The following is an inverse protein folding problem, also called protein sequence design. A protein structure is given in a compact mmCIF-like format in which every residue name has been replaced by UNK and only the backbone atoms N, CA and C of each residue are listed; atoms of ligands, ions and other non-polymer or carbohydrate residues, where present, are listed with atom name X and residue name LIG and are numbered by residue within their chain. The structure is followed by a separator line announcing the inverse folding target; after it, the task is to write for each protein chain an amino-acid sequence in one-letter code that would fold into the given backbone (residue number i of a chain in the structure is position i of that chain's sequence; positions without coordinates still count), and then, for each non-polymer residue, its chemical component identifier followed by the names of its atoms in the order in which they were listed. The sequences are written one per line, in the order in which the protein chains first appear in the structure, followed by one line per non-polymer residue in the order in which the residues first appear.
data_IF_672319959383
#
_entry.id   IF_672319959383
#
_cell.length_a   1.000
_cell.length_b   1.000
_cell.length_c   1.000
_cell.angle_alpha   90.00
_cell.angle_beta   90.00
_cell.angle_gamma   90.00
#
_symmetry.space_group_name_H-M   'P 1'
#
loop_
_entity.id
_entity.type
_entity.pdbx_description
1 polymer ?
#
# COMPACT_ATOMS: atom_id res chain seq x y z
N UNK A 1 17.73 -8.15 19.86
CA UNK A 1 16.26 -7.73 20.31
C UNK A 1 14.68 -9.06 19.72
N UNK A 2 14.18 -8.83 20.38
CA UNK A 2 12.64 -9.46 20.00
C UNK A 2 12.05 -8.74 19.55
N UNK A 3 11.31 -8.60 18.21
CA UNK A 3 10.50 -7.60 17.51
C UNK A 3 9.38 -8.88 17.05
N UNK A 4 8.34 -8.15 17.73
CA UNK A 4 6.73 -8.41 17.26
C UNK A 4 5.95 -7.69 16.13
N UNK A 5 5.95 -7.78 14.84
CA UNK A 5 5.23 -7.63 13.61
C UNK A 5 4.22 -8.06 13.99
N UNK A 6 3.04 -7.12 13.59
CA UNK A 6 1.71 -7.66 13.18
C UNK A 6 0.86 -6.59 11.54
N UNK A 7 0.56 -7.13 11.43
CA UNK A 7 0.22 -7.08 9.86
C UNK A 7 -1.33 -7.68 9.07
N UNK A 8 -2.26 -6.47 8.80
CA UNK A 8 -3.65 -7.22 7.82
C UNK A 8 -3.05 -8.04 6.98
N UNK A 9 -3.76 -9.28 6.52
CA UNK A 9 -3.54 -10.37 5.76
C UNK A 9 -3.31 -9.98 4.51
N UNK A 10 -3.72 -9.13 3.88
CA UNK A 10 -3.98 -8.26 2.45
C UNK A 10 -2.28 -7.89 1.82
N UNK A 11 -2.29 -8.49 0.24
CA UNK A 11 -1.10 -7.67 0.24
C UNK A 11 -0.36 -6.71 0.11
N UNK A 12 -1.09 -5.36 0.28
CA UNK A 12 -0.67 -4.35 0.34
C UNK A 12 -0.15 -3.79 1.84
N UNK A 13 -0.66 -4.64 3.06
CA UNK A 13 -0.16 -4.76 4.01
C UNK A 13 1.32 -5.26 4.51
N UNK A 14 0.54 -7.07 4.12
CA UNK A 14 1.71 -7.97 4.46
C UNK A 14 3.02 -7.84 3.94
N UNK A 15 3.19 -7.53 2.94
CA UNK A 15 4.43 -7.70 2.23
C UNK A 15 5.08 -7.00 2.88
N UNK A 16 5.05 -5.05 2.75
CA UNK A 16 5.69 -4.53 3.19
C UNK A 16 5.67 -4.68 4.65
N UNK A 17 5.53 -5.39 5.74
CA UNK A 17 5.52 -5.66 7.12
C UNK A 17 6.62 -6.91 6.81
N UNK A 18 6.69 -7.84 5.78
CA UNK A 18 7.51 -8.89 5.52
C UNK A 18 8.89 -8.14 5.08
N UNK A 19 8.93 -7.13 4.06
CA UNK A 19 10.44 -6.68 3.70
C UNK A 19 11.38 -6.13 5.18
N UNK A 20 9.90 -5.35 5.84
CA UNK A 20 10.87 -4.69 7.35
C UNK A 20 11.24 -5.87 8.21
N UNK A 21 10.39 -7.08 8.22
CA UNK A 21 10.92 -8.12 9.18
C UNK A 21 11.95 -8.87 8.33
N UNK A 22 12.25 -9.07 7.16
CA UNK A 22 13.33 -9.50 6.10
C UNK A 22 14.97 -8.66 6.97
N UNK A 23 14.48 -7.15 6.90
CA UNK A 23 15.72 -5.93 7.02
C UNK A 23 16.05 -6.35 8.21
N UNK A 24 15.06 -6.80 9.44
CA UNK A 24 15.06 -6.44 11.23
C UNK A 24 15.64 -8.04 11.26
N UNK A 25 15.52 -9.26 10.43
CA UNK A 25 16.47 -10.62 10.38
C UNK A 25 17.94 -10.28 10.15
N UNK A 26 17.69 -9.62 8.63
CA UNK A 26 19.37 -9.49 8.20
C UNK A 26 20.38 -8.41 9.58
N UNK A 27 19.76 -8.28 10.09
CA UNK A 27 20.63 -7.20 11.03
C UNK A 27 20.88 -8.20 12.47
N UNK A 28 20.31 -9.17 12.47
CA UNK A 28 20.54 -9.92 13.52
C UNK A 28 19.63 -10.16 14.97
N UNK A 29 17.99 -9.62 14.23
CA UNK A 29 16.88 -9.64 15.55
C UNK A 29 16.13 -10.73 15.24
N UNK A 30 15.30 -11.47 16.90
CA UNK A 30 14.89 -12.63 16.53
C UNK A 30 13.38 -11.92 16.58
N UNK A 31 12.32 -12.30 14.99
CA UNK A 31 11.41 -11.75 14.44
C UNK A 31 10.06 -12.64 14.36
N UNK A 32 9.26 -12.14 14.83
CA UNK A 32 7.84 -12.65 14.53
C UNK A 32 6.76 -11.79 13.93
N UNK A 33 6.28 -12.61 12.41
CA UNK A 33 5.32 -11.91 12.28
C UNK A 33 3.29 -12.21 12.85
N UNK A 34 2.97 -11.70 13.09
CA UNK A 34 1.33 -11.94 13.15
C UNK A 34 0.81 -11.53 12.06
N UNK A 35 0.05 -12.64 10.83
CA UNK A 35 -0.22 -11.98 9.92
C UNK A 35 -1.45 -13.37 9.78
N UNK A 36 -2.16 -13.43 8.50
CA UNK A 36 -3.05 -14.58 7.69
C UNK A 36 -2.28 -15.46 7.56
N UNK A 37 -2.46 -16.95 8.28
CA UNK A 37 -1.98 -18.18 7.78
C UNK A 37 -1.76 -18.91 6.10
N UNK A 38 -2.67 -17.59 5.45
CA UNK A 38 -2.08 -18.01 3.86
C UNK A 38 -0.69 -17.53 3.40
N UNK A 39 -0.17 -16.77 4.47
CA UNK A 39 1.41 -16.37 4.13
C UNK A 39 2.48 -16.74 5.34
N UNK A 40 2.08 -18.08 6.11
CA UNK A 40 3.07 -18.56 6.99
C UNK A 40 4.31 -18.89 6.10
N UNK A 41 4.28 -19.81 5.15
CA UNK A 41 5.58 -20.57 4.15
C UNK A 41 6.40 -19.40 3.50
N UNK A 42 5.59 -18.36 3.00
CA UNK A 42 6.64 -17.24 2.89
C UNK A 42 7.09 -16.36 3.99
N UNK A 43 6.69 -16.09 5.39
CA UNK A 43 7.12 -15.54 6.05
C UNK A 43 8.05 -16.21 6.67
N UNK A 44 7.91 -17.66 7.04
CA UNK A 44 9.30 -18.69 7.48
C UNK A 44 10.68 -18.55 6.02
N UNK A 45 10.04 -18.66 4.98
CA UNK A 45 11.08 -18.71 4.15
C UNK A 45 11.96 -17.52 4.36
N UNK A 46 11.49 -16.72 4.82
CA UNK A 46 12.44 -15.09 5.16
C UNK A 46 13.23 -15.05 6.28
N UNK A 47 12.91 -16.20 7.08
CA UNK A 47 13.92 -16.90 8.05
C UNK A 47 12.96 -15.59 9.49
N UNK A 48 11.60 -15.55 9.18
CA UNK A 48 11.04 -14.70 10.46
C UNK A 48 10.15 -15.73 11.03
N UNK A 49 9.88 -15.59 12.34
CA UNK A 49 8.74 -17.07 12.83
C UNK A 49 7.17 -16.34 12.84
N UNK A 50 6.36 -17.04 12.69
CA UNK A 50 5.08 -17.28 12.24
C UNK A 50 4.05 -17.38 13.57
N UNK A 51 3.59 -16.00 13.59
CA UNK A 51 1.96 -16.15 14.33
C UNK A 51 0.88 -16.46 13.41
N UNK A 52 -0.60 -17.38 13.70
CA UNK A 52 -1.71 -16.63 13.14
C UNK A 52 -2.05 -15.53 13.76
N UNK A 53 -3.03 -14.62 12.79
CA UNK A 53 -3.55 -13.87 13.37
C UNK A 53 -5.00 -14.31 13.45
N UNK A 54 -5.31 -13.73 14.63
CA UNK A 54 -6.72 -13.89 14.94
C UNK A 54 -8.01 -13.52 13.76
N UNK A 55 -8.57 -14.28 12.81
CA UNK A 55 -9.28 -13.43 11.82
C UNK A 55 -10.85 -13.90 12.23
N UNK A 56 -11.39 -12.55 12.72
CA UNK A 56 -12.97 -12.06 12.81
C UNK A 56 -13.71 -11.78 11.56
N UNK A 57 -15.09 -11.81 11.43
CA UNK A 57 -15.77 -11.30 10.37
C UNK A 57 -16.41 -9.89 11.03
N UNK A 58 -16.32 -8.65 10.14
CA UNK A 58 -16.15 -7.52 10.54
C UNK A 58 -17.49 -7.00 10.08
N UNK A 59 -17.97 -7.48 8.65
CA UNK A 59 -18.17 -7.01 7.56
C UNK A 59 -19.43 -8.06 6.78
N UNK A 60 -20.69 -7.67 7.05
CA UNK A 60 -21.99 -8.42 6.51
C UNK A 60 -21.72 -9.34 5.02
N UNK A 61 -20.86 -10.24 5.76
CA UNK A 61 -20.43 -11.39 4.60
C UNK A 61 -20.93 -12.59 5.43
N UNK A 62 -21.34 -12.81 6.47
CA UNK A 62 -22.14 -13.94 7.15
C UNK A 62 -23.36 -13.54 8.43
N UNK A 63 -23.21 -14.41 8.82
CA UNK A 63 -25.04 -14.28 9.60
C UNK A 63 -24.72 -13.55 11.48
N UNK A 64 -23.64 -13.19 11.95
CA UNK A 64 -23.41 -12.45 12.91
C UNK A 64 -22.04 -11.48 12.80
N UNK A 65 -22.08 -10.86 12.06
CA UNK A 65 -20.68 -9.72 12.06
C UNK A 65 -20.26 -9.05 13.12
N UNK A 66 -19.34 -9.52 13.79
CA UNK A 66 -19.10 -8.08 15.13
C UNK A 66 -18.84 -6.73 14.38
N UNK A 67 -18.71 -6.17 14.97
CA UNK A 67 -18.65 -4.34 14.51
C UNK A 67 -16.80 -4.14 14.80
N UNK A 68 -16.72 -3.47 14.27
CA UNK A 68 -15.16 -3.36 13.79
C UNK A 68 -14.00 -3.43 15.16
N UNK A 69 -14.72 -2.27 16.18
CA UNK A 69 -14.22 -2.31 17.58
C UNK A 69 -14.47 -3.42 18.25
N UNK A 70 -15.20 -3.77 18.22
CA UNK A 70 -15.65 -5.32 19.26
C UNK A 70 -14.94 -6.83 18.40
N UNK A 71 -14.50 -6.70 17.37
CA UNK A 71 -13.34 -7.28 17.01
C UNK A 71 -12.05 -7.18 17.26
N UNK A 72 -11.47 -5.66 17.30
CA UNK A 72 -10.47 -5.38 17.98
C UNK A 72 -10.45 -5.45 19.31
N UNK A 73 -10.97 -5.58 20.08
CA UNK A 73 -11.18 -6.40 21.45
C UNK A 73 -10.91 -7.51 21.49
N UNK A 74 -11.77 -8.50 20.71
CA UNK A 74 -11.26 -10.24 20.44
C UNK A 74 -10.07 -10.80 20.42
N UNK A 75 -9.60 -9.94 19.32
CA UNK A 75 -8.46 -10.18 18.74
C UNK A 75 -7.01 -9.75 19.84
N UNK A 76 -7.40 -8.35 20.06
CA UNK A 76 -6.45 -8.11 21.48
C UNK A 76 -5.99 -9.18 22.25
N UNK A 77 -7.11 -9.51 22.95
CA UNK A 77 -7.35 -10.79 24.13
C UNK A 77 -6.78 -12.10 23.48
N UNK A 78 -7.35 -12.30 22.39
CA UNK A 78 -6.19 -13.69 21.96
C UNK A 78 -4.66 -13.55 21.36
N UNK A 79 -4.67 -12.03 21.06
CA UNK A 79 -2.95 -12.07 20.97
C UNK A 79 -2.15 -11.84 22.27
N UNK A 80 -2.40 -11.56 23.40
CA UNK A 80 -2.44 -10.92 24.50
C UNK A 80 -1.25 -12.40 25.20
N UNK A 81 -2.04 -13.71 25.21
CA UNK A 81 -1.03 -14.99 25.54
C UNK A 81 0.77 -14.81 25.09
N UNK A 82 0.09 -14.52 23.41
CA UNK A 82 1.64 -14.42 22.25
C UNK A 82 2.45 -13.55 22.82
N UNK A 83 2.00 -12.77 23.21
CA UNK A 83 2.86 -11.35 23.67
C UNK A 83 3.38 -11.72 24.62
N UNK A 84 2.61 -11.99 25.45
CA UNK A 84 3.20 -12.62 27.14
C UNK A 84 4.27 -13.52 27.25
N UNK A 85 3.87 -14.81 25.97
CA UNK A 85 5.05 -15.44 26.15
C UNK A 85 6.31 -15.03 25.34
N UNK A 86 5.92 -14.53 24.01
CA UNK A 86 7.66 -13.62 23.06
C UNK A 86 8.44 -12.71 24.08
N UNK A 87 7.63 -12.08 25.12
CA UNK A 87 8.06 -10.89 25.62
C UNK A 87 9.23 -10.32 24.70
N UNK A 88 8.53 -9.44 23.42
CA UNK A 88 9.08 -8.61 22.71
C UNK A 88 9.64 -6.94 23.74
N UNK A 89 10.64 -6.48 22.60
CA UNK A 89 11.49 -5.66 23.24
C UNK A 89 10.62 -4.29 22.62
N UNK A 90 10.20 -4.83 21.19
CA UNK A 90 9.38 -3.44 20.32
C UNK A 90 8.34 -4.35 19.51
N UNK A 91 7.12 -3.69 19.33
CA UNK A 91 6.18 -4.22 18.56
C UNK A 91 5.86 -3.36 17.42
N UNK A 92 5.89 -3.53 16.10
CA UNK A 92 5.26 -2.81 15.13
C UNK A 92 4.39 -3.13 14.33
N UNK A 93 2.91 -2.50 14.66
CA UNK A 93 1.82 -3.13 13.70
C UNK A 93 1.45 -1.83 12.93
N UNK A 94 0.55 -2.90 11.48
CA UNK A 94 0.02 -2.19 10.37
C UNK A 94 -0.55 -0.83 10.94
N UNK A 95 -0.85 -0.02 10.30
CA UNK A 95 -1.90 1.01 10.25
C UNK A 95 -3.43 0.57 10.66
N UNK A 96 -3.71 -0.63 9.55
CA UNK A 96 -5.15 -1.86 10.25
C UNK A 96 -5.35 -2.61 10.74
N UNK A 97 -4.10 -2.95 11.73
CA UNK A 97 -4.13 -4.05 12.51
C UNK A 97 -3.81 -3.70 13.88
N UNK A 98 -4.61 -2.96 14.86
CA UNK A 98 -4.77 -2.69 16.25
C UNK A 98 -4.38 -3.62 17.00
N UNK A 99 -4.97 -4.73 16.75
CA UNK A 99 -4.69 -6.16 18.20
C UNK A 99 -3.38 -6.12 18.23
N UNK A 100 -2.36 -6.29 17.61
CA UNK A 100 -0.81 -6.78 18.09
C UNK A 100 -0.55 -5.19 18.75
N UNK A 101 -0.63 -3.79 18.59
CA UNK A 101 -0.36 -2.75 19.19
C UNK A 101 -1.10 -2.91 20.39
N UNK A 102 -2.39 -2.85 20.55
CA UNK A 102 -2.96 -3.10 21.95
C UNK A 102 -2.59 -4.17 23.09
N UNK A 103 -2.22 -5.39 22.59
CA UNK A 103 -1.99 -6.49 22.78
C UNK A 103 -0.50 -5.82 23.61
N UNK A 104 0.92 -5.59 23.07
CA UNK A 104 1.80 -5.23 23.28
C UNK A 104 1.67 -3.70 24.75
N UNK A 105 1.05 -2.99 23.78
CA UNK A 105 0.68 -1.85 25.14
C UNK A 105 0.33 -2.48 26.75
N UNK A 106 -0.57 -3.47 27.11
CA UNK A 106 -1.01 -4.30 27.97
C UNK A 106 0.29 -5.01 28.52
N UNK A 107 1.39 -4.97 27.79
CA UNK A 107 2.50 -5.26 28.02
C UNK A 107 3.64 -4.36 28.51
N UNK A 108 3.18 -3.14 27.98
CA UNK A 108 4.17 -2.15 28.78
C UNK A 108 5.77 -2.09 27.50
N UNK A 109 5.34 -2.66 26.26
CA UNK A 109 6.30 -2.64 25.50
C UNK A 109 5.97 -1.72 24.54
N UNK A 110 7.36 -1.44 23.83
CA UNK A 110 7.10 0.28 23.01
C UNK A 110 6.59 -0.36 21.75
N UNK A 111 5.34 0.58 21.00
CA UNK A 111 4.64 0.37 19.58
C UNK A 111 5.18 1.29 19.25
N UNK A 112 5.58 0.74 17.79
CA UNK A 112 5.20 1.81 16.22
C UNK A 112 4.44 1.50 15.66
N UNK A 113 4.24 2.29 14.66
CA UNK A 113 2.98 2.02 13.61
C UNK A 113 3.73 2.01 12.13
N UNK A 114 3.42 0.79 11.54
CA UNK A 114 3.59 0.90 9.93
C UNK A 114 2.39 1.19 9.13
N UNK A 115 2.92 2.13 7.93
CA UNK A 115 1.93 2.81 7.05
C UNK A 115 2.28 2.72 6.01
N UNK A 116 1.65 1.50 4.95
CA UNK A 116 2.33 0.91 4.09
C UNK A 116 2.04 1.64 2.68
N UNK A 117 1.50 2.95 2.69
CA UNK A 117 0.93 4.03 2.02
C UNK A 117 1.64 5.68 2.18
N UNK A 118 1.27 6.04 1.12
CA UNK A 118 0.85 7.79 1.66
C UNK A 118 0.75 7.92 2.80
N UNK A 119 1.20 9.15 3.53
CA UNK A 119 0.85 9.41 4.93
C UNK A 119 -1.46 9.95 5.05
N UNK A 120 -1.99 9.20 5.71
CA UNK A 120 -3.51 9.36 5.42
C UNK A 120 -3.65 10.61 6.40
N UNK A 121 -2.81 11.48 6.72
CA UNK A 121 -3.14 12.87 7.97
C UNK A 121 -2.77 14.01 6.41
N UNK A 122 -3.98 14.71 6.24
CA UNK A 122 -3.83 16.08 5.66
C UNK A 122 -3.59 17.13 6.28
N UNK A 123 -2.54 18.02 6.01
CA UNK A 123 -2.51 19.50 6.30
C UNK A 123 -4.12 20.26 6.26
N UNK A 124 -4.49 21.51 6.85
CA UNK A 124 -5.77 21.68 6.89
C UNK A 124 -6.70 22.09 5.59
N UNK A 125 -5.56 22.91 4.64
CA UNK A 125 -6.02 23.01 3.20
C UNK A 125 -5.60 21.91 2.49
N UNK A 126 -5.17 20.76 2.86
CA UNK A 126 -5.51 19.36 1.53
C UNK A 126 -6.45 19.17 1.03
N UNK A 127 -6.68 18.78 -0.15
CA UNK A 127 -7.64 17.74 -0.30
C UNK A 127 -8.04 16.59 0.77
N UNK A 128 -9.26 16.23 1.00
CA UNK A 128 -9.51 14.91 1.94
C UNK A 128 -8.95 13.82 1.22
N UNK A 129 -8.72 13.38 2.49
CA UNK A 129 -7.81 11.84 1.71
C UNK A 129 -8.52 10.90 0.99
N UNK A 130 -8.16 9.85 -0.25
CA UNK A 130 -8.94 9.41 -0.45
C UNK A 130 -10.09 9.90 -1.56
N UNK A 131 -10.11 11.17 -1.35
CA UNK A 131 -11.10 11.62 -3.10
C UNK A 131 -10.33 11.61 -4.18
N UNK A 132 -8.80 12.26 -4.06
CA UNK A 132 -7.96 11.89 -5.35
C UNK A 132 -8.28 13.27 -5.74
N UNK A 133 -8.74 14.09 -5.04
CA UNK A 133 -8.44 15.32 -5.09
C UNK A 133 -6.65 15.90 -5.66
N UNK A 134 -6.46 17.04 -6.65
CA UNK A 134 -5.46 17.66 -6.69
C UNK A 134 -5.25 18.52 -5.47
N UNK A 135 -4.19 18.60 -5.15
CA UNK A 135 -3.47 19.59 -4.54
C UNK A 135 -3.75 21.36 -4.72
N UNK A 136 -4.56 22.06 -4.26
CA UNK A 136 -5.03 23.29 -4.58
C UNK A 136 -3.59 24.18 -4.81
N UNK A 137 -4.17 24.83 -5.65
CA UNK A 137 -3.09 25.97 -6.43
C UNK A 137 -3.39 27.33 -6.28
N UNK A 138 -4.61 28.04 -5.78
CA UNK A 138 -5.23 28.69 -5.51
C UNK A 138 -5.56 29.06 -3.99
N UNK A 139 -5.79 30.42 -3.37
CA UNK A 139 -6.02 31.08 -2.37
C UNK A 139 -7.63 30.09 -1.72
N UNK A 140 -8.32 30.47 -2.90
CA UNK A 140 -9.69 29.96 -2.90
C UNK A 140 -10.18 28.95 -2.63
N UNK A 141 -9.01 27.39 -3.25
CA UNK A 141 -8.71 26.16 -3.37
C UNK A 141 -9.02 26.01 -1.71
N UNK A 142 -7.43 26.66 -1.20
CA UNK A 142 -6.93 26.31 -0.15
C UNK A 142 -8.83 26.52 1.12
N UNK A 143 -9.07 27.85 0.82
CA UNK A 143 -10.01 27.72 1.92
C UNK A 143 -11.32 26.90 1.69
N UNK A 144 -11.30 26.63 0.51
CA UNK A 144 -12.64 25.70 0.35
C UNK A 144 -12.14 24.27 0.75
N UNK A 145 -10.93 24.09 0.93
CA UNK A 145 -10.28 22.54 1.65
C UNK A 145 -10.41 22.32 3.43
N UNK A 146 -10.32 23.81 3.58
CA UNK A 146 -10.20 23.98 5.35
C UNK A 146 -11.68 24.30 5.63
N UNK A 147 -12.34 24.60 4.70
CA UNK A 147 -14.11 24.45 5.27
C UNK A 147 -14.46 23.09 5.11
N UNK A 148 -14.09 21.56 4.42
CA UNK A 148 -14.14 20.43 4.18
C UNK A 148 -13.80 19.65 5.36
N UNK A 149 -12.51 20.20 5.83
CA UNK A 149 -11.85 19.59 6.65
C UNK A 149 -12.88 19.25 7.85
N UNK A 150 -13.49 20.15 7.89
CA UNK A 150 -14.49 19.92 9.27
C UNK A 150 -15.26 18.87 9.69
N UNK A 151 -15.72 18.14 8.52
CA UNK A 151 -16.48 16.69 8.56
C UNK A 151 -15.50 16.02 8.63
N UNK A 152 -14.22 15.72 8.32
CA UNK A 152 -12.78 15.07 8.32
C UNK A 152 -12.91 15.10 9.95
N UNK A 153 -12.61 16.11 11.22
CA UNK A 153 -11.98 16.05 12.12
C UNK A 153 -13.41 15.96 12.91
N UNK A 154 -14.80 15.74 12.56
CA UNK A 154 -15.86 15.16 13.18
C UNK A 154 -15.97 13.69 13.16
N UNK A 155 -15.31 12.78 11.91
CA UNK A 155 -15.33 11.54 11.50
C UNK A 155 -13.55 10.86 12.42
N UNK A 156 -12.94 11.71 13.06
CA UNK A 156 -11.56 11.55 13.62
C UNK A 156 -11.79 11.47 15.05
N UNK A 157 -12.47 12.57 15.49
CA UNK A 157 -13.24 12.43 16.86
C UNK A 157 -14.28 11.51 16.99
N UNK A 158 -14.80 10.80 16.55
CA UNK A 158 -16.05 9.79 16.52
C UNK A 158 -15.14 8.78 17.02
N UNK A 159 -14.31 8.26 15.73
CA UNK A 159 -12.79 7.36 15.52
C UNK A 159 -11.89 7.41 16.73
N UNK A 160 -11.59 8.29 17.96
CA UNK A 160 -11.21 8.72 18.84
C UNK A 160 -12.08 8.03 20.11
N UNK A 161 -13.40 8.31 19.63
CA UNK A 161 -13.79 7.98 21.12
C UNK A 161 -14.52 6.68 21.35
N UNK A 162 -14.73 5.93 19.59
CA UNK A 162 -14.83 4.10 19.68
C UNK A 162 -13.88 3.78 20.45
N UNK A 163 -12.49 4.27 19.61
CA UNK A 163 -10.69 3.22 19.87
C UNK A 163 -10.82 3.72 21.47
N UNK A 164 -11.24 4.83 22.50
CA UNK A 164 -11.71 4.92 24.11
C UNK A 164 -12.08 3.74 24.66
N UNK A 165 -13.18 3.55 23.93
CA UNK A 165 -14.06 2.99 24.82
C UNK A 165 -13.69 1.60 24.45
N UNK A 166 -13.27 0.72 23.29
CA UNK A 166 -12.49 -0.22 23.50
C UNK A 166 -11.00 -0.45 24.40
N UNK A 167 -10.30 0.56 24.26
CA UNK A 167 -8.89 1.19 25.40
C UNK A 167 -9.61 0.58 26.82
N UNK A 168 -10.76 1.34 27.10
CA UNK A 168 -11.05 1.21 28.56
C UNK A 168 -12.06 -0.12 28.92
N UNK A 169 -12.12 -0.79 27.86
CA UNK A 169 -13.21 -2.28 28.05
C UNK A 169 -11.52 -3.21 28.01
N UNK A 170 -10.44 -2.41 28.12
CA UNK A 170 -9.20 -3.71 27.79
C UNK A 170 -8.74 -3.23 28.88
N UNK A 171 -8.94 -2.10 29.51
CA UNK A 171 -8.34 -1.79 31.04
C UNK A 171 -6.89 -0.84 30.79
N UNK A 172 -7.40 -0.16 29.54
CA UNK A 172 -5.74 0.72 28.41
C UNK A 172 -6.28 2.17 28.93
N UNK A 173 -5.49 3.55 29.26
CA UNK A 173 -5.73 4.34 29.20
C UNK A 173 -6.06 4.98 27.94
N UNK A 174 -7.07 6.31 28.50
CA UNK A 174 -7.43 6.84 26.90
C UNK A 174 -6.61 7.84 26.18
N UNK A 175 -6.71 7.60 25.17
CA UNK A 175 -6.45 8.23 24.09
C UNK A 175 -6.60 10.24 24.11
N UNK A 176 -5.61 11.47 24.09
CA UNK A 176 -6.23 12.73 23.90
C UNK A 176 -6.07 13.17 22.38
N UNK A 177 -5.46 12.51 21.58
CA UNK A 177 -5.24 12.70 20.83
C UNK A 177 -6.09 11.78 19.39
N UNK A 178 -6.62 12.56 18.22
CA UNK A 178 -6.83 11.58 17.08
C UNK A 178 -6.18 10.58 16.33
N UNK A 179 -6.66 10.00 15.45
CA UNK A 179 -5.86 8.88 14.87
C UNK A 179 -4.70 8.00 15.69
N UNK A 180 -5.59 7.40 16.98
CA UNK A 180 -5.09 6.38 17.83
C UNK A 180 -4.57 5.15 16.98
N UNK A 181 -4.71 4.94 15.71
CA UNK A 181 -4.36 3.83 15.27
C UNK A 181 -2.64 4.12 14.83
N UNK A 182 -2.19 5.56 15.24
CA UNK A 182 -0.83 5.48 14.55
C UNK A 182 -0.08 6.30 16.12
N UNK A 183 1.40 5.65 16.02
CA UNK A 183 1.90 5.79 17.05
C UNK A 183 2.65 7.00 17.28
N UNK A 184 2.36 7.77 18.34
CA UNK A 184 3.46 9.08 18.32
C UNK A 184 4.40 8.79 18.99
N UNK A 185 5.27 7.55 19.31
CA UNK A 185 6.41 7.39 19.29
C UNK A 185 6.96 6.98 18.19
N UNK A 186 6.37 6.52 17.35
CA UNK A 186 7.43 6.35 15.46
C UNK A 186 6.39 5.52 15.06
N UNK A 187 5.77 6.57 13.56
CA UNK A 187 4.88 6.09 12.76
C UNK A 187 6.45 5.81 11.64
N UNK A 188 6.03 4.78 11.08
CA UNK A 188 7.23 4.48 9.40
C UNK A 188 6.25 4.39 7.91
N UNK A 189 6.60 5.69 7.00
CA UNK A 189 5.53 5.63 6.33
C UNK A 189 6.27 4.93 4.78
N UNK A 190 5.61 4.06 4.45
CA UNK A 190 6.24 3.40 3.38
C UNK A 190 6.34 3.68 1.94
N UNK A 191 6.50 4.83 1.61
CA UNK A 191 6.41 5.17 0.44
C UNK A 191 7.08 6.33 0.11
N UNK A 192 7.49 6.82 -1.45
CA UNK A 192 8.19 7.53 -2.11
C UNK A 192 8.18 9.19 -1.09
N UNK A 193 9.65 9.54 -0.55
CA UNK A 193 9.36 11.43 0.32
C UNK A 193 8.72 11.72 -1.01
N UNK A 194 8.81 11.57 -2.15
CA UNK A 194 8.51 12.49 -3.80
C UNK A 194 7.07 12.44 -4.13
N UNK A 195 5.99 11.25 -3.66
CA UNK A 195 4.35 10.80 -3.67
C UNK A 195 4.01 12.28 -2.51
N UNK A 196 4.69 12.58 -1.48
CA UNK A 196 4.40 13.17 -0.53
C UNK A 196 3.99 14.56 -0.38
N UNK A 197 3.15 15.00 -0.03
CA UNK A 197 2.86 16.94 -0.08
C UNK A 197 3.69 17.65 0.86
N UNK A 198 4.27 18.34 0.26
CA UNK A 198 5.13 18.91 1.70
C UNK A 198 4.14 20.01 2.35
N UNK A 199 4.94 19.45 3.38
CA UNK A 199 4.17 19.68 4.90
C UNK A 199 5.10 19.68 5.71
N UNK A 200 4.65 20.29 6.87
CA UNK A 200 5.89 19.99 8.52
C UNK A 200 5.61 18.77 8.98
N UNK A 201 6.71 17.65 8.70
CA UNK A 201 6.42 16.43 9.75
C UNK A 201 6.31 16.41 10.96
N UNK A 202 5.18 15.75 11.79
CA UNK A 202 5.87 15.53 13.31
C UNK A 202 6.92 14.68 13.38
N UNK A 203 7.94 15.04 14.41
CA UNK A 203 8.84 14.15 14.60
C UNK A 203 8.64 12.89 15.00
N UNK A 204 8.08 12.46 15.46
CA UNK A 204 7.63 10.74 15.40
C UNK A 204 7.21 9.98 13.90
N UNK A 205 7.12 11.00 13.14
CA UNK A 205 6.83 10.49 11.66
C UNK A 205 8.21 10.74 10.70
N UNK A 206 8.38 9.47 9.94
CA UNK A 206 9.30 9.05 9.18
C UNK A 206 9.16 7.99 7.87
N UNK A 207 9.09 9.14 6.78
CA UNK A 207 9.09 8.61 5.29
C UNK A 207 10.41 7.47 4.78
N UNK A 208 10.38 6.73 5.08
CA UNK A 208 11.44 5.83 5.40
C UNK A 208 11.80 4.85 3.44
N UNK A 209 10.85 5.34 2.39
CA UNK A 209 10.90 5.12 1.45
C UNK A 209 9.93 3.54 1.38
N UNK A 210 9.96 3.40 0.03
CA UNK A 210 8.99 1.90 -0.06
C UNK A 210 9.42 0.68 0.25
N UNK A 211 8.95 -0.18 1.33
CA UNK A 211 8.87 -1.46 2.03
C UNK A 211 8.44 -2.43 0.63
N UNK A 212 9.24 -3.02 -0.08
CA UNK A 212 8.90 -3.79 -1.35
C UNK A 212 9.58 -5.57 -0.93
N UNK A 213 8.28 -6.60 -1.07
CA UNK A 213 8.71 -7.68 -1.08
C UNK A 213 7.51 -8.50 -1.65
N UNK A 214 7.66 -9.46 -2.59
CA UNK A 214 6.73 -10.41 -3.30
C UNK A 214 7.33 -11.76 -3.30
N UNK A 215 6.13 -12.64 -3.21
CA UNK A 215 6.24 -14.28 -3.33
C UNK A 215 7.52 -14.28 -4.34
N UNK A 216 7.94 -15.12 -4.70
CA UNK A 216 8.99 -16.31 -5.69
C UNK A 216 7.48 -16.63 -6.56
N UNK A 217 8.07 -16.09 -8.04
CA UNK A 217 7.40 -16.61 -9.17
C UNK A 217 8.08 -17.11 -10.10
N UNK A 218 7.58 -17.63 -11.16
CA UNK A 218 8.36 -17.83 -12.16
C UNK A 218 8.30 -17.07 -13.22
N UNK A 219 9.55 -16.98 -14.09
CA UNK A 219 9.73 -15.67 -15.23
C UNK A 219 8.08 -16.00 -16.39
N UNK A 220 8.20 -14.77 -16.59
CA UNK A 220 7.72 -14.77 -17.84
C UNK A 220 7.92 -14.09 -18.70
N UNK A 221 8.18 -14.70 -20.09
CA UNK A 221 8.76 -13.87 -21.23
C UNK A 221 8.22 -12.95 -22.15
N UNK A 222 8.12 -12.02 -22.10
CA UNK A 222 7.44 -10.73 -22.74
C UNK A 222 6.71 -10.82 -24.09
N UNK A 223 5.93 -10.70 -25.31
CA UNK A 223 5.94 -11.01 -26.23
C UNK A 223 7.15 -10.29 -27.13
N UNK A 224 7.78 -11.03 -27.93
CA UNK A 224 8.76 -10.72 -28.84
C UNK A 224 8.51 -9.68 -29.38
N UNK A 225 9.71 -8.56 -29.73
CA UNK A 225 9.60 -7.41 -30.39
C UNK A 225 10.62 -6.51 -29.68
N UNK A 226 10.93 -5.20 -30.52
CA UNK A 226 11.38 -3.90 -29.99
C UNK A 226 10.74 -2.79 -29.42
N UNK A 227 8.95 -2.70 -29.73
CA UNK A 227 7.91 -1.76 -29.58
C UNK A 227 8.11 -1.75 -27.82
N UNK A 228 7.76 -0.37 -27.30
CA UNK A 228 8.01 -0.25 -26.52
C UNK A 228 7.00 -1.18 -25.14
N UNK A 229 7.34 -2.16 -23.97
CA UNK A 229 6.77 -2.73 -23.49
C UNK A 229 5.66 -2.26 -22.65
N UNK A 230 4.21 -2.76 -22.22
CA UNK A 230 3.22 -2.00 -21.69
C UNK A 230 2.97 -3.03 -20.82
N UNK A 231 3.22 -3.10 -19.43
CA UNK A 231 2.49 -4.20 -18.25
C UNK A 231 1.17 -3.74 -17.77
N UNK A 232 0.30 -4.50 -18.05
CA UNK A 232 -1.17 -4.39 -17.80
C UNK A 232 -1.65 -5.16 -16.49
N UNK A 233 -1.49 -4.42 -15.23
CA UNK A 233 -1.80 -5.02 -13.76
C UNK A 233 -2.92 -4.36 -12.85
N UNK A 234 -3.71 -5.43 -13.43
CA UNK A 234 -4.90 -5.40 -12.92
C UNK A 234 -5.45 -5.54 -11.30
N UNK A 235 -5.86 -4.93 -10.36
CA UNK A 235 -6.17 -5.16 -9.07
C UNK A 235 -6.36 -6.80 -8.62
N UNK A 236 -6.35 -7.03 -7.65
CA UNK A 236 -6.63 -8.85 -7.61
C UNK A 236 -8.37 -8.77 -6.55
N UNK A 237 -8.72 -7.26 -6.14
CA UNK A 237 -10.05 -7.20 -5.57
C UNK A 237 -10.74 -6.14 -6.19
N UNK A 238 -10.76 -5.31 -6.66
CA UNK A 238 -11.71 -4.06 -7.31
C UNK A 238 -11.76 -4.00 -8.58
N UNK A 239 -12.07 -4.44 -9.21
CA UNK A 239 -12.42 -4.87 -10.74
C UNK A 239 -12.67 -6.04 -11.30
N UNK A 240 -13.93 -6.73 -10.72
CA UNK A 240 -14.37 -8.41 -10.84
C UNK A 240 -14.90 -8.63 -12.18
N UNK A 241 -15.15 -7.74 -13.54
CA UNK A 241 -15.29 -7.83 -14.67
C UNK A 241 -13.91 -7.42 -15.72
N UNK A 242 -12.83 -7.04 -14.76
CA UNK A 242 -11.57 -7.14 -15.39
C UNK A 242 -11.52 -5.42 -16.66
N UNK A 243 -12.52 -4.77 -16.07
CA UNK A 243 -12.68 -3.73 -17.12
C UNK A 243 -11.28 -2.99 -17.45
N UNK A 244 -10.30 -2.64 -17.00
CA UNK A 244 -9.36 -2.33 -17.40
C UNK A 244 -8.42 -2.76 -18.16
N UNK A 245 -8.35 -3.87 -17.76
CA UNK A 245 -7.63 -5.23 -18.78
C UNK A 245 -7.68 -5.62 -20.00
N UNK A 246 -9.54 -5.26 -19.75
CA UNK A 246 -10.71 -5.13 -21.41
C UNK A 246 -10.28 -4.34 -22.05
N UNK A 247 -10.01 -2.77 -21.28
CA UNK A 247 -10.09 -1.72 -21.70
C UNK A 247 -8.65 -1.52 -22.65
N UNK A 248 -7.52 -1.98 -22.29
CA UNK A 248 -6.18 -2.25 -22.23
C UNK A 248 -5.61 -2.78 -23.74
N UNK A 249 -6.63 -4.04 -23.61
CA UNK A 249 -5.97 -5.40 -24.67
C UNK A 249 -7.00 -4.99 -25.67
N UNK A 250 -7.82 -3.86 -25.78
CA UNK A 250 -8.77 -3.21 -26.79
C UNK A 250 -8.00 -2.46 -27.32
N UNK A 251 -7.78 -1.44 -26.38
CA UNK A 251 -7.46 0.12 -27.08
C UNK A 251 -5.41 -0.01 -27.66
N UNK A 252 -4.76 -0.92 -27.66
CA UNK A 252 -3.90 -1.62 -27.38
C UNK A 252 -3.46 -2.25 -28.90
N UNK A 253 -4.07 -3.07 -29.11
CA UNK A 253 -4.34 -4.17 -30.31
C UNK A 253 -3.39 -3.49 -31.36
N UNK A 254 -3.75 -2.47 -32.06
CA UNK A 254 -3.25 -2.18 -33.06
C UNK A 254 -2.30 -1.05 -32.89
N UNK A 255 -1.72 -0.54 -31.39
CA UNK A 255 -0.74 0.07 -31.33
C UNK A 255 0.57 -0.59 -31.69
N UNK A 256 1.51 0.63 -31.93
CA UNK A 256 2.74 0.04 -31.54
C UNK A 256 4.10 -0.12 -30.45
N UNK A 257 3.36 -0.96 -29.54
CA UNK A 257 3.67 -1.67 -28.01
C UNK A 257 3.09 -2.68 -28.10
N UNK A 258 4.16 -3.28 -27.53
CA UNK A 258 4.02 -4.79 -26.84
C UNK A 258 2.94 -4.58 -25.62
N UNK A 259 2.29 -5.59 -25.46
CA UNK A 259 1.50 -5.91 -24.66
C UNK A 259 1.99 -6.62 -23.48
N UNK A 260 2.46 -6.99 -22.31
CA UNK A 260 2.11 -7.91 -21.33
C UNK A 260 1.22 -8.03 -20.07
N UNK A 261 0.15 -9.18 -19.81
CA UNK A 261 -0.86 -8.42 -19.21
C UNK A 261 -1.08 -9.44 -17.82
N UNK A 262 -1.77 -9.72 -16.59
CA UNK A 262 -1.88 -10.55 -15.67
C UNK A 262 -3.23 -10.13 -15.40
N UNK A 263 -4.06 -11.58 -15.39
CA UNK A 263 -5.28 -11.44 -14.05
C UNK A 263 -5.12 -11.51 -12.86
N UNK A 264 -3.97 -11.47 -12.11
CA UNK A 264 -3.36 -11.45 -10.90
C UNK A 264 -3.90 -12.78 -10.29
N UNK A 265 -4.00 -14.10 -10.45
CA UNK A 265 -5.17 -15.03 -10.11
C UNK A 265 -6.24 -14.90 -9.97
N UNK A 266 -7.14 -14.13 -10.44
CA UNK A 266 -8.63 -14.00 -10.97
C UNK A 266 -9.07 -14.06 -12.29
N UNK A 267 -9.38 -15.64 -12.61
CA UNK A 267 -9.79 -15.84 -13.72
C UNK A 267 -10.97 -14.56 -14.14
N UNK A 268 -10.77 -14.23 -15.50
CA UNK A 268 -12.22 -13.38 -16.17
C UNK A 268 -13.07 -13.96 -15.90
N UNK A 269 -14.57 -13.41 -15.57
CA UNK A 269 -15.90 -14.28 -15.93
C UNK A 269 -16.19 -14.32 -17.50
N UNK A 270 -15.21 -13.66 -18.33
CA UNK A 270 -15.57 -13.61 -19.80
C UNK A 270 -13.99 -13.86 -20.76
N UNK A 271 -14.29 -14.67 -21.63
CA UNK A 271 -12.73 -14.33 -22.70
C UNK A 271 -12.84 -13.18 -22.79
N UNK A 272 -11.15 -13.19 -22.82
CA UNK A 272 -10.14 -11.84 -23.08
C UNK A 272 -9.93 -11.42 -24.74
N UNK A 273 -10.19 -10.46 -25.21
CA UNK A 273 -9.73 -9.72 -26.52
C UNK A 273 -8.31 -9.91 -26.59
N UNK A 274 -7.48 -10.89 -26.72
CA UNK A 274 -6.15 -10.95 -26.68
C UNK A 274 -5.73 -10.72 -27.79
N UNK A 275 -5.32 -9.64 -28.34
CA UNK A 275 -4.87 -9.14 -29.80
C UNK A 275 -3.14 -9.93 -30.01
N UNK A 276 -2.59 -9.72 -31.14
CA UNK A 276 -1.52 -10.75 -31.63
C UNK A 276 -0.43 -9.86 -31.08
N UNK A 277 -0.17 -8.31 -30.78
CA UNK A 277 0.90 -7.95 -29.92
C UNK A 277 1.01 -8.23 -28.17
N UNK A 278 -0.22 -8.64 -27.97
CA UNK A 278 -0.57 -9.20 -26.37
C UNK A 278 -0.55 -10.60 -25.65
N UNK A 279 0.48 -10.49 -24.80
CA UNK A 279 0.27 -11.97 -24.09
C UNK A 279 -0.14 -11.89 -22.52
N UNK A 280 -1.35 -12.62 -22.58
CA UNK A 280 -2.06 -12.64 -20.76
C UNK A 280 -1.75 -13.59 -19.83
N UNK A 281 -1.11 -13.59 -19.12
CA UNK A 281 -1.16 -14.50 -18.34
C UNK A 281 -1.57 -14.58 -16.59
N UNK A 282 -1.35 -15.50 -16.48
CA UNK A 282 -2.43 -15.58 -14.82
C UNK A 282 -1.35 -14.49 -13.49
N UNK A 283 -0.54 -14.45 -13.75
CA UNK A 283 0.81 -13.90 -13.01
C UNK A 283 2.08 -13.66 -13.44
N UNK A 284 2.83 -12.21 -12.74
CA UNK A 284 3.80 -12.28 -12.67
C UNK A 284 4.49 -11.86 -11.63
N UNK A 285 6.06 -12.10 -11.61
CA UNK A 285 7.03 -11.12 -10.50
C UNK A 285 6.53 -10.04 -11.23
N UNK A 286 6.69 -8.91 -10.35
CA UNK A 286 6.69 -7.26 -10.73
C UNK A 286 8.07 -7.09 -10.45
N UNK A 287 8.94 -7.51 -9.33
CA UNK A 287 10.26 -7.69 -9.16
C UNK A 287 11.32 -7.61 -10.65
N UNK A 288 11.01 -9.09 -11.39
CA UNK A 288 11.66 -9.16 -12.39
C UNK A 288 11.30 -8.45 -13.76
N UNK A 289 9.91 -8.38 -13.84
CA UNK A 289 9.00 -7.77 -15.01
C UNK A 289 9.05 -6.35 -15.07
N UNK A 290 8.72 -5.46 -14.04
CA UNK A 290 8.87 -4.02 -14.19
C UNK A 290 9.97 -3.55 -14.87
N UNK A 291 11.16 -3.64 -14.51
CA UNK A 291 12.32 -3.00 -14.80
C UNK A 291 12.66 -3.53 -16.31
N UNK A 292 11.85 -4.53 -17.05
CA UNK A 292 11.77 -4.58 -18.46
C UNK A 292 10.86 -3.74 -18.90
N UNK A 293 10.04 -3.18 -18.50
CA UNK A 293 8.83 -2.68 -18.93
C UNK A 293 9.25 -0.63 -19.36
N UNK A 294 8.53 -0.25 -20.24
CA UNK A 294 8.67 0.92 -20.36
C UNK A 294 7.44 2.08 -19.73
N UNK A 295 6.23 1.18 -19.29
CA UNK A 295 5.07 1.98 -18.94
C UNK A 295 4.17 0.98 -18.19
N UNK A 296 3.79 1.14 -17.08
CA UNK A 296 2.72 0.28 -16.03
C UNK A 296 1.21 1.06 -16.28
N UNK A 297 0.72 -0.01 -16.94
CA UNK A 297 -1.37 0.42 -16.43
C UNK A 297 -1.69 -0.46 -15.17
N UNK A 298 -1.73 0.06 -14.20
CA UNK A 298 -2.71 0.03 -12.80
C UNK A 298 -3.76 0.71 -12.33
N UNK A 299 -4.21 -0.10 -10.97
CA UNK A 299 -5.43 0.67 -10.50
C UNK A 299 -4.59 1.44 -9.77
N UNK A 300 -3.66 1.67 -9.19
CA UNK A 300 -2.86 2.66 -8.25
C UNK A 300 -3.23 2.29 -7.04
N UNK A 301 -2.84 0.90 -7.26
CA UNK A 301 -2.96 -0.06 -5.45
C UNK A 301 -1.52 0.34 -5.23
N UNK A 302 -0.92 1.03 -3.98
CA UNK A 302 0.01 1.41 -3.34
C UNK A 302 1.22 0.70 -4.01
N UNK A 303 1.39 -0.79 -3.25
CA UNK A 303 2.24 -1.73 -3.80
C UNK A 303 2.71 -1.83 -5.58
N UNK A 304 1.76 -1.90 -5.78
CA UNK A 304 1.93 -2.03 -7.69
C UNK A 304 2.91 -0.54 -8.29
N UNK A 305 2.47 0.61 -7.71
CA UNK A 305 2.39 2.13 -8.09
C UNK A 305 3.75 2.09 -7.28
N UNK A 306 4.32 1.88 -6.05
CA UNK A 306 5.84 2.00 -5.96
C UNK A 306 6.91 1.03 -6.79
N UNK A 307 6.16 -0.08 -6.64
CA UNK A 307 7.35 -0.80 -7.43
C UNK A 307 7.66 -0.64 -8.88
N UNK A 308 6.47 -0.04 -9.62
CA UNK A 308 6.58 0.48 -10.80
C UNK A 308 7.75 1.62 -11.46
N UNK A 309 7.30 2.77 -9.91
CA UNK A 309 8.55 3.75 -9.90
C UNK A 309 9.85 3.24 -9.28
N UNK A 310 10.37 2.51 -8.50
CA UNK A 310 11.63 2.05 -7.95
C UNK A 310 12.29 1.33 -9.04
N UNK A 311 11.06 0.88 -10.51
CA UNK A 311 11.95 0.06 -11.50
C UNK A 311 12.02 1.03 -12.58
N UNK A 312 11.93 2.59 -12.62
CA UNK A 312 11.76 3.53 -13.17
C UNK A 312 10.89 3.61 -14.09
N UNK A 313 9.88 2.92 -14.12
CA UNK A 313 8.63 2.63 -15.18
C UNK A 313 7.78 3.60 -14.62
N UNK A 314 6.89 4.75 -15.92
CA UNK A 314 6.25 5.64 -16.04
C UNK A 314 4.84 4.64 -15.79
N UNK A 315 4.08 5.30 -14.91
CA UNK A 315 2.95 4.59 -14.64
C UNK A 315 1.36 5.39 -15.27
N UNK A 316 0.78 4.60 -15.92
CA UNK A 316 -0.84 4.60 -16.28
C UNK A 316 -1.78 4.37 -15.03
N UNK A 317 -2.52 5.19 -13.98
CA UNK A 317 -3.00 5.03 -12.99
C UNK A 317 -4.56 5.08 -13.27
N UNK A 318 -5.05 3.77 -13.51
CA UNK A 318 -6.76 4.10 -13.58
C UNK A 318 -7.31 3.69 -12.36
N UNK A 319 -7.26 4.45 -11.27
CA UNK A 319 -8.06 4.26 -9.86
C UNK A 319 -9.47 3.87 -9.82
N UNK A 320 -9.67 2.56 -8.71
CA UNK A 320 -10.51 2.02 -8.63
C UNK A 320 -11.76 2.62 -7.59
N UNK A 321 -10.95 2.39 -6.42
CA UNK A 321 -11.96 3.34 -5.28
C UNK A 321 -10.99 3.80 -4.00
N UNK A 322 -11.01 4.44 -3.09
CA UNK A 322 -10.43 4.88 -1.76
C UNK A 322 -9.19 4.92 -2.40
N UNK A 323 -8.09 4.66 -1.35
CA UNK A 323 -6.86 5.16 -1.46
C UNK A 323 -5.90 5.23 -3.10
N UNK A 324 -6.54 4.29 -3.52
CA UNK A 324 -6.44 4.22 -5.28
C UNK A 324 -5.99 5.76 -5.97
N UNK A 325 -7.46 6.17 -5.63
CA UNK A 325 -7.46 7.63 -5.57
C UNK A 325 -6.62 9.15 -5.74
N UNK A 326 -6.17 8.86 -4.17
CA UNK A 326 -5.21 9.47 -3.84
C UNK A 326 -3.86 9.13 -4.19
N UNK A 327 -3.54 7.76 -4.37
CA UNK A 327 -2.25 7.32 -5.41
C UNK A 327 -2.03 8.10 -6.50
N UNK A 328 -3.23 7.99 -7.08
CA UNK A 328 -3.27 8.51 -8.86
C UNK A 328 -3.16 9.71 -8.32
N UNK A 329 -3.43 10.52 -7.43
CA UNK A 329 -3.42 12.35 -7.34
C UNK A 329 -2.04 12.14 -7.17
N UNK A 330 -1.31 11.31 -6.16
CA UNK A 330 -0.21 11.80 -5.72
C UNK A 330 0.63 11.56 -6.98
N UNK A 331 0.85 10.56 -7.66
CA UNK A 331 1.50 10.22 -9.10
C UNK A 331 1.21 11.19 -10.21
N UNK A 332 0.23 11.78 -10.30
CA UNK A 332 -0.05 12.84 -11.12
C UNK A 332 0.53 14.02 -10.47
N UNK A 333 0.76 14.55 -9.50
CA UNK A 333 1.37 15.75 -9.16
C UNK A 333 2.92 15.25 -8.64
N UNK A 334 3.51 14.32 -8.78
CA UNK A 334 5.10 13.86 -8.79
C UNK A 334 5.08 14.35 -10.28
N UNK A 335 4.72 13.91 -11.40
CA UNK A 335 4.98 13.84 -12.60
C UNK A 335 5.89 12.93 -12.92
N UNK A 336 5.23 11.81 -12.25
CA UNK A 336 5.77 10.29 -12.77
C UNK A 336 5.08 9.45 -13.79
N UNK A 337 3.51 10.59 -14.27
CA UNK A 337 2.43 9.28 -14.76
C UNK A 337 1.50 10.09 -15.16
N UNK A 338 0.47 9.17 -15.77
CA UNK A 338 -0.68 9.80 -16.28
C UNK A 338 -2.06 9.26 -15.11
N UNK A 339 -2.59 9.62 -15.00
CA UNK A 339 -4.16 9.83 -14.02
C UNK A 339 -5.25 9.02 -15.02
N UNK A 340 -6.30 7.93 -15.28
CA UNK A 340 -6.98 8.17 -15.91
C UNK A 340 -8.56 7.65 -14.78
N UNK A 341 -9.33 8.83 -14.71
CA UNK A 341 -10.30 8.66 -14.02
C UNK A 341 -11.35 7.25 -14.21
N UNK A 342 -11.55 6.59 -13.69
CA UNK A 342 -12.62 5.04 -13.72
C UNK A 342 -13.31 5.06 -14.75
N UNK A 343 -14.45 6.84 -14.71
CA UNK A 343 -15.26 6.71 -15.61
C UNK A 343 -15.24 6.96 -17.05
N UNK A 344 -13.63 7.40 -17.07
CA UNK A 344 -13.01 7.06 -18.63
C UNK A 344 -12.62 5.97 -19.05
N UNK A 345 -12.01 5.04 -18.36
CA UNK A 345 -11.56 3.40 -18.43
C UNK A 345 -12.42 2.83 -19.71
N UNK A 346 -11.61 2.86 -21.22
CA UNK A 346 -12.47 2.56 -21.88
C UNK A 346 -11.16 2.58 -22.87
N UNK A 347 -11.09 1.61 -24.11
CA UNK A 347 -10.32 1.55 -25.18
C UNK A 347 -9.26 2.70 -25.88
N UNK A 348 -10.75 3.99 -26.02
CA UNK A 348 -9.66 4.71 -26.64
C UNK A 348 -8.93 5.85 -26.10
N UNK A 349 -9.63 5.99 -24.67
CA UNK A 349 -8.96 6.37 -23.70
C UNK A 349 -7.93 6.36 -23.34
N UNK A 350 -7.96 4.97 -22.67
CA UNK A 350 -6.99 4.12 -21.90
C UNK A 350 -5.56 4.52 -23.32
N UNK A 351 -5.58 4.05 -24.61
CA UNK A 351 -4.85 3.99 -25.48
C UNK A 351 -3.90 5.58 -25.55
N UNK A 352 -4.68 7.03 -25.58
CA UNK A 352 -4.60 7.92 -25.56
C UNK A 352 -3.65 8.38 -24.05
N UNK A 353 -4.00 7.88 -23.20
CA UNK A 353 -3.30 7.96 -22.16
C UNK A 353 -2.08 7.22 -21.87
N UNK A 354 -1.89 6.00 -22.27
CA UNK A 354 -0.79 5.33 -23.02
C UNK A 354 0.29 5.99 -23.94
N UNK A 355 -0.57 6.65 -25.05
CA UNK A 355 0.59 7.28 -26.02
C UNK A 355 1.36 8.57 -25.10
N UNK A 356 0.31 9.20 -24.40
CA UNK A 356 1.10 10.29 -23.51
C UNK A 356 1.90 9.96 -22.30
N UNK A 357 1.48 8.78 -22.15
CA UNK A 357 3.01 8.29 -20.87
C UNK A 357 4.05 8.07 -21.12
N UNK A 358 4.22 7.11 -22.73
CA UNK A 358 5.27 7.21 -23.66
C UNK A 358 6.15 8.13 -24.44
N UNK A 359 4.97 9.25 -24.82
CA UNK A 359 5.45 10.02 -24.96
C UNK A 359 6.22 11.12 -24.89
N UNK A 360 5.44 11.98 -23.57
CA UNK A 360 6.36 13.19 -22.66
C UNK A 360 7.22 12.62 -21.83
N UNK A 361 8.68 12.91 -22.51
CA UNK A 361 10.06 12.46 -21.87
C UNK A 361 9.83 13.21 -20.39
N UNK A 362 9.00 14.06 -19.98
CA UNK A 362 9.50 14.90 -18.58
C UNK A 362 8.60 13.80 -17.58
N UNK A 363 7.34 12.88 -18.18
CA UNK A 363 7.14 11.75 -17.43
C UNK A 363 8.12 10.69 -17.10
N UNK A 364 8.77 10.35 -18.35
CA UNK A 364 9.84 8.77 -18.35
C UNK A 364 10.98 9.70 -17.41
N UNK A 365 11.56 10.62 -17.26
CA UNK A 365 12.70 11.06 -16.85
C UNK A 365 12.32 11.04 -15.21
N UNK A 366 11.04 11.66 -15.11
CA UNK A 366 10.96 11.85 -13.92
C UNK A 366 11.11 10.34 -12.74
N UNK A 367 10.24 9.02 -13.76
CA UNK A 367 10.10 8.02 -13.44
C UNK A 367 11.64 7.22 -13.23
N UNK A 368 12.18 7.84 -14.05
CA UNK A 368 13.54 7.26 -13.98
C UNK A 368 14.51 7.89 -12.55
N UNK A 369 13.98 8.94 -12.54
CA UNK A 369 15.03 9.85 -11.27
C UNK A 369 14.07 9.32 -9.94
N UNK A 370 13.25 8.37 -9.87
CA UNK A 370 12.65 8.01 -8.50
C UNK A 370 13.01 6.55 -8.44
N UNK A 371 13.05 5.70 -9.48
CA UNK A 371 13.62 4.51 -9.82
C UNK A 371 15.84 4.79 -9.41
N UNK A 372 16.26 5.76 -9.64
CA UNK A 372 16.98 6.05 -9.31
C UNK A 372 17.29 6.03 -8.16
N UNK A 373 16.69 6.74 -7.19
CA UNK A 373 16.63 7.72 -5.51
C UNK A 373 16.18 5.98 -5.04
N UNK A 374 15.18 5.21 -5.75
CA UNK A 374 15.02 3.81 -4.62
C UNK A 374 16.03 3.07 -4.99
N UNK A 375 17.34 2.89 -5.75
CA UNK A 375 18.43 2.18 -6.21
C UNK A 375 19.35 2.57 -5.20
N UNK A 376 19.35 3.95 -5.01
CA UNK A 376 19.90 4.64 -3.61
C UNK A 376 19.90 4.48 -2.45
N UNK A 377 18.85 4.41 -2.02
CA UNK A 377 17.91 4.46 -0.52
C UNK A 377 17.37 2.57 -0.08
N UNK A 378 18.05 2.35 0.52
CA UNK A 378 17.45 1.34 1.33
C UNK A 378 16.41 1.10 2.65
N UNK A 379 15.30 1.24 2.21
CA UNK A 379 14.15 1.54 2.86
C UNK A 379 14.01 0.35 3.97
N UNK A 380 14.71 -1.01 3.72
CA UNK A 380 14.39 -1.56 5.23
C UNK A 380 14.90 -1.20 5.70
N UNK A 381 16.30 -0.96 5.47
CA UNK A 381 17.60 -0.52 6.66
C UNK A 381 17.15 0.57 7.76
N UNK A 382 16.72 1.54 7.05
CA UNK A 382 16.16 2.77 7.80
C UNK A 382 14.99 2.52 8.71
N UNK A 383 14.11 1.49 7.90
CA UNK A 383 13.29 1.14 8.89
C UNK A 383 13.38 0.38 9.99
N UNK A 384 14.36 -0.47 9.99
CA UNK A 384 15.19 -1.11 10.87
C UNK A 384 15.39 -0.31 11.77
N UNK A 385 16.73 0.23 12.14
CA UNK A 385 17.02 1.74 12.37
C UNK A 385 16.51 1.87 13.09
N UNK A 386 15.24 2.82 12.78
CA UNK A 386 14.52 3.25 13.71
C UNK A 386 13.77 2.38 14.15
N UNK A 387 13.16 1.49 14.05
CA UNK A 387 12.82 0.07 14.96
C UNK A 387 13.54 -0.07 16.31
N UNK A 388 15.14 0.03 15.89
CA UNK A 388 15.77 -0.50 16.87
C UNK A 388 16.00 0.74 18.05
N UNK A 389 16.33 1.95 17.81
CA UNK A 389 15.78 3.23 18.48
C UNK A 389 14.74 3.42 19.39
N UNK A 390 13.42 2.63 18.97
CA UNK A 390 12.26 2.62 19.61
C UNK A 390 12.70 1.60 21.13
N UNK A 391 13.49 0.60 21.01
CA UNK A 391 13.35 -0.26 21.88
C UNK A 391 14.27 -0.28 23.51
#
# INVERSE_FOLDING_TARGET
MKVLLGAFGDPGHAFPMIALGRALVARGHDVTLQTWTRWQQAVEGEGIAFAPAPEYQVFPSGPEPLAFYEAVIHATRDTLPMVRALQPDVAVADILTLAPALAAELCDVPVATLIPHVYPHGERDFPIYSLGARLPRTGAGRLFWRGAQRQVDRGLELGRRELNDTRRELGLPPLEHVHGGISRRLALVATFPQLEYPRAWPEHVHVVGPLMWEPPADDVEPPPGEQPLVLVAPSTAQDPEHRMLRAALRGLGDADVRVLATWNRRLPPRPLPVPGNARVVDWVSYARTMPLCDLVVCHAGHGTLVRALASGCAVLACPAVGDMNENAARLDWAGAGVRLPRRFVSPRPLRLAVERALGEESIRARARELGEWADGHDAGARAAELVEGLA
#
